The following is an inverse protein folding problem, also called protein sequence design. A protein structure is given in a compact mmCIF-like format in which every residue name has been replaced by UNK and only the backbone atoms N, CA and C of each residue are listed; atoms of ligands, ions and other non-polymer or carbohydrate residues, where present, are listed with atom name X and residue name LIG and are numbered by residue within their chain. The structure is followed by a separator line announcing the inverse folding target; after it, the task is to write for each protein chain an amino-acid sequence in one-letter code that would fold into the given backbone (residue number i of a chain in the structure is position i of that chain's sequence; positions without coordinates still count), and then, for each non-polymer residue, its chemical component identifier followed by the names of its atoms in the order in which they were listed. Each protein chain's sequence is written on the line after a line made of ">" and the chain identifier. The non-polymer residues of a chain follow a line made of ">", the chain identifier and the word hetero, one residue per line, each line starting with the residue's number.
data_IF_485760114775
#
_entry.id   IF_485760114775
#
_cell.length_a   1.000
_cell.length_b   1.000
_cell.length_c   1.000
_cell.angle_alpha   90.00
_cell.angle_beta   90.00
_cell.angle_gamma   90.00
#
_symmetry.space_group_name_H-M   'P 1'
#
loop_
_entity.id
_entity.type
_entity.pdbx_description
1 polymer ?
#
# COMPACT_ATOMS: atom_id res chain seq x y z
N UNK A 1 2.99 13.64 13.51
CA UNK A 1 2.43 12.74 12.23
C UNK A 1 3.35 12.47 11.52
N UNK A 2 3.95 11.05 11.53
CA UNK A 2 4.56 10.55 10.17
C UNK A 2 4.36 11.01 9.05
N UNK A 3 4.74 11.44 8.79
CA UNK A 3 4.11 11.94 7.19
C UNK A 3 4.16 10.73 6.40
N UNK A 4 2.83 10.25 6.05
CA UNK A 4 2.92 9.03 5.02
C UNK A 4 4.00 9.30 3.56
N UNK A 5 4.99 7.93 3.40
CA UNK A 5 5.61 7.84 2.25
C UNK A 5 4.80 8.59 1.03
N UNK A 6 5.67 9.42 0.40
CA UNK A 6 4.91 9.63 -1.00
C UNK A 6 4.65 8.68 -1.58
N UNK A 7 5.67 7.48 -1.78
CA UNK A 7 5.59 6.36 -2.81
C UNK A 7 4.24 5.41 -2.39
N UNK A 8 3.82 5.33 -0.96
CA UNK A 8 2.78 4.82 -0.92
C UNK A 8 1.42 4.99 -1.63
N UNK A 9 1.81 6.54 -1.54
CA UNK A 9 0.22 7.56 -1.58
C UNK A 9 0.15 7.52 -3.16
N UNK A 10 1.56 7.97 -4.32
CA UNK A 10 1.65 7.52 -5.34
C UNK A 10 0.84 6.09 -6.07
N UNK A 11 1.61 5.26 -5.27
CA UNK A 11 0.54 3.72 -5.31
C UNK A 11 -0.66 3.46 -5.53
N UNK A 12 -1.73 4.04 -3.88
CA UNK A 12 -2.60 4.17 -3.63
C UNK A 12 -3.51 5.15 -4.66
N UNK A 13 -2.94 6.12 -5.51
CA UNK A 13 -3.55 6.62 -6.65
C UNK A 13 -3.68 5.64 -7.93
N UNK A 14 -2.26 5.29 -8.19
CA UNK A 14 -2.51 4.00 -9.33
C UNK A 14 -3.56 2.84 -9.40
N UNK A 15 -3.09 2.50 -8.07
CA UNK A 15 -4.30 1.43 -7.99
C UNK A 15 -5.61 1.70 -7.46
N UNK A 16 -5.97 3.32 -7.12
CA UNK A 16 -7.44 3.60 -7.37
C UNK A 16 -8.14 3.89 -9.01
N UNK A 17 -7.32 4.44 -9.76
CA UNK A 17 -7.54 4.45 -11.08
C UNK A 17 -7.54 3.23 -11.55
N UNK A 18 -6.75 2.14 -11.04
CA UNK A 18 -6.93 1.08 -11.85
C UNK A 18 -8.16 0.40 -11.56
N UNK A 19 -8.73 0.48 -10.89
CA UNK A 19 -9.92 0.34 -10.41
C UNK A 19 -11.15 1.23 -10.70
N UNK A 20 -11.05 2.41 -11.04
CA UNK A 20 -11.91 3.11 -11.31
C UNK A 20 -12.07 2.73 -13.20
N UNK A 21 -11.14 2.65 -14.07
CA UNK A 21 -10.53 2.11 -14.80
C UNK A 21 -11.49 0.45 -15.51
N UNK A 22 -11.24 -0.54 -14.28
CA UNK A 22 -11.91 -1.38 -14.46
C UNK A 22 -13.48 -1.97 -13.81
N UNK A 23 -13.88 -0.58 -13.42
CA UNK A 23 -15.23 -0.89 -12.76
C UNK A 23 -16.56 -1.23 -13.98
N UNK A 24 -16.48 -0.21 -15.10
CA UNK A 24 -17.07 0.16 -16.34
C UNK A 24 -16.64 -1.26 -17.18
N UNK A 25 -15.94 -2.17 -17.06
CA UNK A 25 -15.32 -3.14 -18.09
C UNK A 25 -16.98 -4.17 -18.32
N UNK A 26 -16.49 -4.46 -19.54
CA UNK A 26 -17.61 -5.62 -19.64
C UNK A 26 -17.23 -6.21 -20.83
N UNK A 27 -15.68 -6.54 -21.12
CA UNK A 27 -14.54 -7.90 -20.98
C UNK A 27 -14.88 -8.70 -19.78
N UNK A 28 -14.30 -9.91 -19.81
CA UNK A 28 -14.06 -11.08 -18.79
C UNK A 28 -12.72 -10.66 -18.01
N UNK A 29 -11.88 -10.32 -18.83
CA UNK A 29 -10.34 -9.57 -18.70
C UNK A 29 -10.52 -8.10 -17.55
N UNK A 30 -11.16 -7.22 -17.74
CA UNK A 30 -11.57 -5.92 -16.89
C UNK A 30 -12.49 -6.35 -15.88
N UNK A 31 -12.81 -7.56 -15.94
CA UNK A 31 -13.94 -7.66 -14.54
C UNK A 31 -13.10 -8.60 -13.87
N UNK A 32 -12.22 -9.96 -14.01
CA UNK A 32 -11.49 -10.23 -13.40
C UNK A 32 -10.19 -9.47 -12.46
N UNK A 33 -9.58 -8.01 -13.90
CA UNK A 33 -8.98 -7.39 -13.08
C UNK A 33 -9.37 -6.62 -11.57
N UNK A 34 -10.46 -5.99 -12.17
CA UNK A 34 -11.35 -5.27 -10.92
C UNK A 34 -11.60 -6.34 -9.62
N UNK A 35 -11.92 -7.10 -9.85
CA UNK A 35 -12.00 -8.11 -8.47
C UNK A 35 -11.13 -9.07 -8.24
N UNK A 36 -9.94 -8.66 -8.87
CA UNK A 36 -8.41 -8.90 -8.21
C UNK A 36 -8.22 -7.74 -7.19
N UNK A 37 -8.13 -6.43 -7.97
CA UNK A 37 -7.65 -5.09 -7.81
C UNK A 37 -8.39 -4.55 -6.63
N UNK A 38 -9.66 -4.47 -6.72
CA UNK A 38 -10.14 -3.85 -5.24
C UNK A 38 -10.20 -4.28 -3.94
N UNK A 39 -9.91 -5.77 -3.21
CA UNK A 39 -9.95 -6.12 -2.30
C UNK A 39 -8.19 -5.69 -1.84
N UNK A 40 -7.56 -5.24 -2.64
CA UNK A 40 -6.07 -5.09 -1.96
C UNK A 40 -6.24 -3.18 -2.26
N UNK A 41 -6.77 -2.66 -3.33
CA UNK A 41 -6.74 -1.26 -2.75
C UNK A 41 -7.33 -1.15 -1.34
N UNK A 42 -8.83 -1.73 -0.89
CA UNK A 42 -8.93 -1.64 0.40
C UNK A 42 -8.34 -2.18 1.33
N UNK A 43 -7.21 -3.11 1.09
CA UNK A 43 -6.10 -3.53 2.37
C UNK A 43 -5.00 -2.50 2.52
N UNK A 44 -4.82 -1.70 1.43
CA UNK A 44 -3.63 -0.97 1.43
C UNK A 44 -4.70 0.04 2.18
N UNK A 45 -5.72 1.04 1.98
CA UNK A 45 -6.27 1.84 2.45
C UNK A 45 -6.39 1.30 4.11
N UNK A 46 -7.12 0.19 4.65
CA UNK A 46 -6.82 -0.21 5.64
C UNK A 46 -5.54 -0.28 6.79
N UNK A 47 -4.44 -0.69 5.73
CA UNK A 47 -2.64 -0.38 6.29
C UNK A 47 -2.34 1.14 6.36
N UNK A 48 -2.90 2.08 5.90
CA UNK A 48 -2.53 3.41 6.19
C UNK A 48 -3.91 4.34 6.54
N UNK A 49 -4.73 3.70 6.89
CA UNK A 49 -5.68 3.82 8.38
C UNK A 49 -4.69 3.70 9.66
N UNK A 50 -4.20 2.79 9.53
CA UNK A 50 -3.93 1.57 10.66
C UNK A 50 -2.08 2.78 11.07
N UNK A 51 -1.50 3.32 9.75
CA UNK A 51 -0.25 4.07 9.89
C UNK A 51 -0.93 5.61 10.80
N UNK A 52 -1.93 5.59 10.28
CA UNK A 52 -2.62 7.30 10.51
C UNK A 52 -2.80 7.34 12.11
N UNK A 53 -3.61 5.82 12.46
CA UNK A 53 -4.15 5.84 13.71
C UNK A 53 -2.81 5.67 15.03
N UNK A 54 -1.31 5.59 14.60
CA UNK A 54 -0.52 6.02 15.27
C UNK A 54 0.38 4.00 15.47
N UNK A 55 -0.04 3.13 14.20
CA UNK A 55 0.39 1.83 14.70
C UNK A 55 1.05 2.16 12.89
N UNK A 56 2.10 2.82 12.85
CA UNK A 56 2.64 2.59 11.65
C UNK A 56 3.96 1.15 11.68
N UNK A 57 3.85 0.25 12.10
CA UNK A 57 4.85 -0.43 12.29
C UNK A 57 3.64 -1.85 11.22
N UNK A 58 2.17 -1.76 11.75
CA UNK A 58 1.09 -2.97 11.71
C UNK A 58 0.93 -2.05 10.61
N UNK A 59 0.58 -1.28 9.92
CA UNK A 59 -0.13 -0.49 9.15
C UNK A 59 0.82 -0.58 7.68
N UNK A 60 2.13 -0.27 7.86
CA UNK A 60 3.09 -0.68 7.11
C UNK A 60 3.52 -2.43 6.15
N UNK A 61 2.96 -2.83 7.39
CA UNK A 61 3.45 -4.39 6.90
C UNK A 61 2.37 -5.04 6.08
N UNK A 62 0.73 -4.62 6.59
CA UNK A 62 -0.66 -4.54 5.96
C UNK A 62 -0.27 -4.03 4.07
N UNK A 63 -0.01 -2.93 3.96
CA UNK A 63 0.35 -1.95 2.73
C UNK A 63 0.96 -2.93 2.00
N UNK A 64 2.54 -3.07 2.60
CA UNK A 64 3.31 -4.20 1.45
C UNK A 64 2.95 -5.36 1.19
N UNK A 65 1.96 -6.43 2.16
CA UNK A 65 1.34 -7.87 1.85
C UNK A 65 0.28 -7.28 0.03
N UNK A 66 -0.73 -6.04 1.17
CA UNK A 66 -1.47 -5.56 -0.71
C UNK A 66 -1.07 -4.57 -1.68
N UNK A 67 0.70 -4.26 -1.46
CA UNK A 67 1.39 -4.25 -2.85
C UNK A 67 1.91 -5.57 -3.94
N UNK A 68 2.21 -6.35 -2.73
CA UNK A 68 3.02 -7.53 -3.35
C UNK A 68 2.63 -8.36 -4.39
N UNK A 69 1.67 -8.45 -4.64
CA UNK A 69 0.84 -8.79 -6.23
C UNK A 69 0.93 -8.77 -7.26
N UNK A 70 1.25 -6.94 -7.39
CA UNK A 70 1.05 -6.46 -8.41
C UNK A 70 2.08 -5.95 -8.96
N UNK A 71 3.22 -6.88 -8.93
CA UNK A 71 4.72 -6.73 -9.75
C UNK A 71 4.20 -6.54 -11.03
N UNK A 72 5.03 -6.04 -11.78
CA UNK A 72 6.14 -4.72 -11.02
C UNK A 72 5.52 -3.54 -10.63
N UNK A 73 4.26 -3.22 -10.73
CA UNK A 73 4.02 -1.84 -10.62
C UNK A 73 3.88 -1.43 -8.91
N UNK A 74 3.18 -2.73 -8.26
CA UNK A 74 3.09 -2.55 -7.08
C UNK A 74 4.56 -2.27 -5.84
N UNK A 75 5.32 -2.71 -6.68
CA UNK A 75 7.24 -2.35 -6.06
C UNK A 75 6.86 -0.50 -5.45
N UNK A 76 6.38 0.15 -6.06
CA UNK A 76 6.34 1.35 -5.88
C UNK A 76 5.95 1.78 -4.45
N UNK A 77 4.84 1.21 -3.89
CA UNK A 77 4.10 0.57 -2.66
C UNK A 77 4.91 -0.17 -1.91
N UNK A 78 5.44 -0.88 -2.17
CA UNK A 78 6.51 -1.84 -1.58
C UNK A 78 7.63 -0.96 -0.77
N UNK A 79 8.18 -0.38 -2.12
CA UNK A 79 9.29 0.45 -1.45
C UNK A 79 8.79 1.96 -0.32
N UNK A 80 7.51 2.48 -0.49
CA UNK A 80 7.06 3.07 0.06
C UNK A 80 6.83 2.74 1.52
N UNK A 81 6.28 1.18 1.67
CA UNK A 81 6.37 0.44 2.92
C UNK A 81 7.19 0.62 3.83
N UNK A 82 8.59 0.04 3.14
CA UNK A 82 9.49 -1.04 3.92
C UNK A 82 10.68 0.54 4.26
N UNK A 83 10.24 2.08 3.75
CA UNK A 83 11.30 2.83 3.95
C UNK A 83 10.61 3.16 5.61
N UNK A 84 9.32 3.09 5.37
CA UNK A 84 8.63 3.55 7.17
C UNK A 84 9.17 2.03 8.16
N UNK A 85 9.19 0.93 7.81
CA UNK A 85 9.58 -0.52 8.33
C UNK A 85 11.19 -0.03 9.08
N UNK A 86 11.97 0.88 8.38
CA UNK A 86 13.67 0.30 7.89
C UNK A 86 13.47 2.01 9.08
N UNK A 87 12.75 3.01 8.90
CA UNK A 87 12.36 3.92 9.81
C UNK A 87 12.37 3.51 11.49
N UNK A 88 11.79 2.93 11.35
CA UNK A 88 10.98 2.28 13.12
C UNK A 88 12.19 1.08 13.34
N UNK A 89 13.21 0.60 12.47
CA UNK A 89 14.04 -0.42 12.90
C UNK A 89 15.11 0.75 13.43
N UNK A 90 15.40 1.67 12.56
CA UNK A 90 16.55 2.87 13.05
C UNK A 90 16.47 3.57 14.38
N UNK A 91 15.28 3.71 14.32
CA UNK A 91 14.78 4.64 15.89
C UNK A 91 14.98 3.58 16.80
N UNK A 92 14.37 2.34 16.74
CA UNK A 92 14.72 1.60 18.07
C UNK A 92 15.95 1.30 18.29
N UNK A 93 17.08 0.98 17.36
CA UNK A 93 18.40 0.88 17.48
C UNK A 93 18.77 2.04 18.29
N UNK A 94 19.03 3.31 17.63
CA UNK A 94 19.14 4.20 18.33
C UNK A 94 18.62 4.71 20.09
N UNK A 95 17.73 4.30 19.68
CA UNK A 95 16.83 4.33 21.73
C UNK A 95 17.81 3.64 22.33
N UNK A 96 18.44 2.25 21.86
CA UNK A 96 19.01 0.79 23.10
C UNK A 96 20.74 1.12 23.10
N UNK A 97 20.69 2.48 22.48
CA UNK A 97 22.39 2.79 22.55
C UNK A 97 22.54 3.78 23.54
#
# INVERSE_FOLDING_TARGET
>A
MKLLNPQMVIWLVIQLLLVIFTISATNEEGIILFWMTLPFLILNCIGVIIIILGKPKIGSTIFLIGSVLFVPIGLIGVFGARKILNQIKEEKFINTL
#
